data_IF_412622987102
#
_entry.id   IF_412622987102
#
_cell.length_a   1.000
_cell.length_b   1.000
_cell.length_c   1.000
_cell.angle_alpha   90.00
_cell.angle_beta   90.00
_cell.angle_gamma   90.00
#
_symmetry.space_group_name_H-M   'P 1'
#
loop_
_entity.id
_entity.type
_entity.pdbx_description
1 polymer ?
#
# COMPACT_ATOMS: atom_id res chain seq x y z
N UNK A 1 -11.69 0.18 -0.38
CA UNK A 1 -12.19 1.21 -0.20
C UNK A 1 -12.83 1.79 -1.43
N UNK A 2 -13.99 2.27 -0.83
CA UNK A 2 -14.76 3.13 -2.09
C UNK A 2 -13.64 4.51 -2.83
N UNK A 3 -12.71 4.52 -2.27
CA UNK A 3 -12.10 6.00 -2.45
C UNK A 3 -10.35 5.65 -2.69
N UNK A 4 -10.44 4.52 -3.36
CA UNK A 4 -9.24 3.93 -3.47
C UNK A 4 -9.22 3.21 -4.67
N UNK A 5 -7.64 3.19 -5.55
CA UNK A 5 -8.23 2.44 -6.51
C UNK A 5 -8.49 0.67 -6.54
N UNK A 6 -9.17 -0.16 -7.14
CA UNK A 6 -9.63 -1.13 -6.78
C UNK A 6 -8.63 -2.09 -7.48
N UNK A 7 -7.99 -2.77 -5.96
CA UNK A 7 -6.67 -4.08 -6.32
C UNK A 7 -6.97 -5.12 -6.21
N UNK A 8 -8.36 -5.56 -5.81
CA UNK A 8 -8.71 -6.72 -5.89
C UNK A 8 -8.55 -7.92 -6.71
N UNK A 9 -8.90 -7.68 -8.15
CA UNK A 9 -8.96 -8.22 -9.11
C UNK A 9 -7.29 -8.57 -9.88
N UNK A 10 -6.47 -7.97 -9.22
CA UNK A 10 -5.29 -7.45 -9.55
C UNK A 10 -4.55 -8.30 -8.97
N UNK A 11 -4.44 -8.00 -7.60
CA UNK A 11 -4.38 -9.49 -6.46
C UNK A 11 -4.37 -10.79 -7.03
N UNK A 12 -5.64 -11.40 -7.29
CA UNK A 12 -6.33 -12.36 -7.44
C UNK A 12 -6.15 -12.74 -8.81
N UNK A 13 -5.75 -12.04 -9.69
CA UNK A 13 -5.05 -12.37 -11.23
C UNK A 13 -3.67 -12.90 -10.98
N UNK A 14 -2.82 -11.86 -9.94
CA UNK A 14 -1.37 -12.57 -10.13
C UNK A 14 -1.08 -13.13 -8.81
N UNK A 15 -2.03 -13.45 -8.19
CA UNK A 15 -1.18 -13.97 -6.82
C UNK A 15 -0.80 -15.99 -7.35
N UNK A 16 -1.21 -16.40 -8.64
CA UNK A 16 -0.87 -17.39 -8.91
C UNK A 16 0.91 -17.73 -9.65
N UNK A 17 0.88 -16.31 -9.61
CA UNK A 17 2.47 -16.19 -10.47
C UNK A 17 3.50 -15.25 -9.61
N UNK A 18 2.72 -14.63 -9.15
CA UNK A 18 4.03 -13.54 -7.99
C UNK A 18 3.24 -14.13 -6.39
N UNK A 19 4.81 -13.56 -5.49
CA UNK A 19 4.49 -13.95 -4.16
C UNK A 19 3.90 -12.20 -3.86
N UNK A 20 2.30 -12.09 -3.59
CA UNK A 20 1.03 -11.13 -3.17
C UNK A 20 1.84 -11.04 -1.66
N UNK A 21 1.90 -9.71 -1.39
CA UNK A 21 2.15 -9.04 0.67
C UNK A 21 1.23 -8.03 0.25
N UNK A 22 0.33 -8.10 1.50
CA UNK A 22 -0.48 -7.52 1.67
C UNK A 22 -0.63 -6.43 3.20
N UNK A 23 -1.04 -5.43 4.03
CA UNK A 23 -0.34 -4.80 5.02
C UNK A 23 -1.92 -5.04 5.52
N UNK A 24 -1.54 -5.28 7.12
CA UNK A 24 -2.76 -5.24 8.45
C UNK A 24 -2.38 -4.60 8.97
N UNK A 25 -3.25 -3.73 9.80
CA UNK A 25 -2.94 -3.21 10.99
C UNK A 25 -3.07 -3.94 12.23
N UNK A 26 -1.93 -4.05 12.85
CA UNK A 26 -2.00 -4.76 14.55
C UNK A 26 -1.42 -3.94 15.43
N UNK A 27 -2.16 -3.20 16.15
CA UNK A 27 -2.10 -2.37 17.05
C UNK A 27 -2.01 -0.73 16.73
N UNK A 28 -0.76 -0.40 16.70
CA UNK A 28 -0.27 1.00 16.29
C UNK A 28 0.73 0.92 15.23
N UNK A 29 0.60 -0.87 14.67
CA UNK A 29 2.11 -1.34 13.18
C UNK A 29 1.44 -1.76 12.01
N UNK A 30 2.10 -1.37 11.24
CA UNK A 30 1.45 -2.06 9.52
C UNK A 30 2.10 -3.12 9.67
N UNK A 31 1.52 -4.59 9.65
CA UNK A 31 2.06 -5.83 9.65
C UNK A 31 2.33 -6.02 8.04
N UNK A 32 3.33 -6.54 7.57
CA UNK A 32 3.16 -7.41 6.36
C UNK A 32 2.74 -8.63 6.29
N UNK A 33 1.63 -9.37 5.32
CA UNK A 33 1.42 -10.98 5.18
C UNK A 33 1.31 -10.98 3.96
N UNK A 34 1.74 -12.52 4.01
CA UNK A 34 2.20 -13.27 2.68
C UNK A 34 0.19 -13.28 2.23
N UNK A 35 -0.07 -13.44 0.97
CA UNK A 35 -1.35 -13.84 0.12
C UNK A 35 -1.21 -14.74 -0.93
N UNK A 36 -1.63 -15.79 -0.60
CA UNK A 36 -1.76 -17.24 -1.12
C UNK A 36 -3.13 -17.12 -2.12
N UNK A 37 -3.87 -16.47 -1.73
CA UNK A 37 -5.76 -16.25 -2.41
C UNK A 37 -6.56 -16.14 -1.24
N UNK A 38 -8.04 -15.70 -1.49
CA UNK A 38 -8.99 -15.69 -0.68
C UNK A 38 -9.22 -15.96 0.29
N UNK A 39 -8.40 -17.08 0.62
CA UNK A 39 -8.60 -17.84 2.08
C UNK A 39 -8.21 -17.24 2.88
N UNK A 40 -6.79 -16.35 2.44
CA UNK A 40 -6.10 -15.25 3.88
C UNK A 40 -6.57 -14.15 3.97
N UNK A 41 -8.51 -14.37 3.40
CA UNK A 41 -8.59 -13.04 4.19
C UNK A 41 -9.35 -13.15 5.07
N UNK A 42 -9.82 -12.27 5.88
CA UNK A 42 -10.77 -12.20 6.78
C UNK A 42 -11.28 -10.59 7.11
N UNK A 43 -12.95 -10.99 7.50
CA UNK A 43 -13.31 -9.38 7.67
C UNK A 43 -12.64 -8.85 9.37
N UNK A 44 -12.09 -7.76 8.88
CA UNK A 44 -11.22 -7.13 10.30
C UNK A 44 -12.04 -6.17 11.05
N UNK A 45 -11.76 -5.81 11.77
CA UNK A 45 -13.02 -4.90 12.81
C UNK A 45 -13.46 -4.00 12.35
N UNK A 46 -13.21 -3.53 11.16
CA UNK A 46 -13.53 -2.55 10.21
C UNK A 46 -14.23 -2.28 9.08
N UNK A 47 -14.74 -3.98 9.10
CA UNK A 47 -15.66 -4.30 7.74
C UNK A 47 -14.72 -4.41 6.53
N UNK A 48 -13.49 -4.61 6.89
CA UNK A 48 -12.53 -4.52 5.79
C UNK A 48 -11.87 -5.89 5.37
N UNK A 49 -11.88 -6.82 4.60
CA UNK A 49 -11.21 -7.74 4.11
C UNK A 49 -9.55 -7.48 4.49
N UNK A 50 -9.28 -7.84 5.80
CA UNK A 50 -7.46 -8.56 6.17
C UNK A 50 -6.94 -9.34 5.63
N UNK A 51 -5.69 -9.62 5.95
CA UNK A 51 -4.55 -10.47 5.54
C UNK A 51 -5.08 -11.21 6.71
N UNK A 52 -5.02 -12.68 6.59
CA UNK A 52 -4.51 -13.61 7.69
C UNK A 52 -3.45 -14.46 8.10
N UNK A 53 -2.35 -14.36 6.78
CA UNK A 53 -1.38 -15.34 5.81
C UNK A 53 -0.50 -14.90 7.23
N UNK A 54 0.40 -16.04 6.94
CA UNK A 54 1.96 -15.96 7.62
C UNK A 54 2.80 -14.61 7.57
N UNK A 55 3.19 -14.07 8.89
CA UNK A 55 3.75 -12.57 8.57
C UNK A 55 5.29 -12.40 7.95
N UNK A 56 5.52 -11.28 7.24
CA UNK A 56 6.50 -11.04 6.23
C UNK A 56 7.71 -10.25 6.51
N UNK A 57 8.83 -10.73 6.96
CA UNK A 57 9.54 -9.90 7.48
C UNK A 57 10.79 -9.45 7.10
N UNK A 58 11.11 -10.44 5.16
CA UNK A 58 11.85 -10.11 4.68
C UNK A 58 11.97 -9.04 3.79
N UNK A 59 11.85 -7.62 4.11
CA UNK A 59 11.41 -6.54 3.09
C UNK A 59 12.63 -6.27 2.20
N UNK A 60 13.71 -6.91 2.12
CA UNK A 60 14.54 -6.69 1.25
C UNK A 60 14.24 -7.59 -0.30
N UNK A 61 13.38 -8.65 -0.14
CA UNK A 61 13.01 -9.42 -1.03
C UNK A 61 11.51 -9.08 -1.50
N UNK A 62 11.03 -7.64 -1.66
CA UNK A 62 9.83 -7.15 -2.29
C UNK A 62 10.83 -6.55 -3.73
N UNK A 63 10.25 -6.97 -4.42
CA UNK A 63 10.65 -5.79 -5.41
C UNK A 63 9.85 -5.14 -6.24
N UNK A 64 8.56 -4.48 -5.22
CA UNK A 64 7.67 -3.45 -5.67
C UNK A 64 7.06 -3.57 -5.07
N UNK A 65 6.92 -2.01 -4.72
CA UNK A 65 5.37 -1.36 -3.59
C UNK A 65 4.88 -0.88 -3.96
N UNK A 66 3.18 -1.12 -4.12
CA UNK A 66 2.28 -0.57 -4.54
C UNK A 66 1.38 0.30 -3.39
N UNK A 67 1.47 1.49 -3.33
CA UNK A 67 1.17 2.14 -2.26
C UNK A 67 -0.22 2.90 -2.77
N UNK A 68 -1.48 2.66 -1.70
CA UNK A 68 -2.30 3.84 -1.83
C UNK A 68 -2.20 4.93 -1.23
N UNK A 69 -3.39 6.13 -1.69
CA UNK A 69 -2.76 6.87 -0.86
C UNK A 69 -4.34 8.14 -1.01
N UNK A 70 -4.58 9.38 -1.01
CA UNK A 70 -5.82 9.74 -0.47
C UNK A 70 -5.47 11.48 -1.25
N UNK A 71 -4.42 11.60 -2.05
CA UNK A 71 -3.57 12.60 -2.59
C UNK A 71 -1.98 12.32 -2.80
N UNK A 72 -1.73 12.54 -4.27
CA UNK A 72 -0.70 12.47 -4.67
C UNK A 72 -0.07 14.11 -5.15
N UNK A 73 1.19 14.02 -5.53
CA UNK A 73 1.83 15.04 -6.30
C UNK A 73 2.44 14.82 -7.26
N UNK A 74 3.14 15.66 -8.60
CA UNK A 74 4.19 15.69 -9.52
C UNK A 74 5.36 15.40 -8.96
N UNK A 75 5.77 15.61 -7.78
CA UNK A 75 7.10 15.66 -6.83
C UNK A 75 7.03 14.23 -5.86
N UNK A 76 6.25 13.29 -6.26
CA UNK A 76 6.16 12.24 -5.40
C UNK A 76 5.47 11.78 -4.31
N UNK A 77 5.05 13.33 -3.65
CA UNK A 77 4.16 13.31 -2.47
C UNK A 77 2.97 12.61 -2.72
N UNK A 78 2.55 12.34 -1.00
CA UNK A 78 2.20 11.39 -0.89
C UNK A 78 0.65 11.66 0.50
N UNK A 79 -0.36 12.06 0.34
CA UNK A 79 -1.11 12.48 1.63
C UNK A 79 -1.94 10.86 2.11
N UNK A 80 -1.69 10.55 3.02
CA UNK A 80 -2.16 9.16 3.69
C UNK A 80 -3.32 9.60 4.20
N UNK A 81 -4.12 8.90 5.41
CA UNK A 81 -4.32 8.75 5.74
C UNK A 81 -4.60 9.33 7.36
N UNK A 82 -3.48 10.30 7.63
CA UNK A 82 -3.04 10.55 8.98
C UNK A 82 -2.45 9.65 9.86
N UNK A 83 -2.38 8.41 9.53
CA UNK A 83 -1.77 7.64 10.95
C UNK A 83 -0.05 7.17 10.76
N UNK A 84 0.49 8.16 9.82
CA UNK A 84 2.00 7.18 9.86
C UNK A 84 2.29 5.93 9.20
N UNK A 85 1.68 4.59 9.41
CA UNK A 85 1.87 3.78 8.93
C UNK A 85 2.94 3.24 8.05
N UNK A 86 2.82 4.05 6.56
CA UNK A 86 3.76 3.47 5.49
C UNK A 86 4.57 4.58 6.10
N UNK A 87 4.55 5.70 6.55
CA UNK A 87 6.23 6.42 6.51
C UNK A 87 6.98 5.83 7.37
N UNK A 88 6.66 4.47 8.33
CA UNK A 88 7.51 4.19 9.15
C UNK A 88 8.04 2.64 8.25
N UNK A 89 6.70 1.95 7.35
CA UNK A 89 7.36 1.26 6.68
C UNK A 89 8.08 1.05 5.33
N UNK A 90 7.86 1.84 4.52
CA UNK A 90 8.38 2.51 3.69
C UNK A 90 9.65 2.81 3.49
N UNK A 91 10.59 2.88 4.55
CA UNK A 91 11.88 3.43 4.71
C UNK A 91 12.52 1.87 4.69
N UNK A 92 11.85 0.82 4.98
CA UNK A 92 12.16 -0.64 5.38
C UNK A 92 12.27 -1.84 3.97
N UNK A 93 11.43 -0.87 2.96
CA UNK A 93 11.73 -1.63 1.21
C UNK A 93 12.30 -1.03 0.74
N UNK A 94 13.60 -1.42 0.15
CA UNK A 94 14.56 -0.65 -0.94
C UNK A 94 13.68 -0.66 -2.18
N UNK A 95 12.87 -1.59 -2.32
CA UNK A 95 11.72 -2.07 -3.57
C UNK A 95 11.39 -0.36 -3.79
N UNK A 96 11.57 -0.18 -5.70
CA UNK A 96 10.89 1.11 -5.82
C UNK A 96 9.29 1.15 -5.32
N UNK A 97 8.87 2.59 -5.05
CA UNK A 97 7.50 2.39 -4.50
C UNK A 97 6.76 3.31 -5.62
N UNK A 98 5.13 2.62 -5.87
CA UNK A 98 4.64 3.34 -6.89
C UNK A 98 3.02 3.69 -6.07
N UNK A 99 2.85 4.75 -6.36
CA UNK A 99 1.86 5.38 -5.81
C UNK A 99 0.83 5.18 -6.95
N UNK A 100 -0.46 4.67 -6.46
CA UNK A 100 -1.41 4.28 -7.43
C UNK A 100 -2.90 4.75 -7.37
N UNK A 101 -3.55 5.67 -7.50
CA UNK A 101 -4.50 7.15 -7.78
C UNK A 101 -5.90 6.70 -8.37
N UNK A 102 -6.52 7.89 -8.61
CA UNK A 102 -7.33 8.37 -9.44
C UNK A 102 -6.98 9.48 -9.89
N UNK A 103 -7.12 9.88 -11.54
CA UNK A 103 -6.80 11.70 -11.76
C UNK A 103 -7.32 12.77 -11.25
N UNK A 104 -8.32 12.27 -10.54
CA UNK A 104 -8.44 13.58 -9.37
C UNK A 104 -7.77 13.48 -8.22
N UNK A 105 -7.21 12.61 -7.71
CA UNK A 105 -6.37 12.45 -6.61
C UNK A 105 -4.94 13.10 -6.42
N UNK A 106 -4.54 13.32 -8.11
CA UNK A 106 -3.27 13.81 -8.68
C UNK A 106 -3.66 15.41 -8.64
N UNK A 107 -3.07 16.19 -6.99
CA UNK A 107 -3.17 18.05 -7.35
C UNK A 107 -1.86 18.19 -7.32
N UNK A 108 -2.01 19.98 -7.44
CA UNK A 108 -0.68 20.78 -7.93
C UNK A 108 0.39 19.99 -6.62
N UNK A 109 0.36 20.05 -5.47
CA UNK A 109 0.87 20.07 -4.17
C UNK A 109 0.43 19.53 -3.21
N UNK A 110 0.75 18.19 -2.84
CA UNK A 110 0.57 17.84 -1.06
C UNK A 110 0.98 18.37 -0.18
N UNK A 111 0.78 18.90 0.44
CA UNK A 111 1.52 19.61 1.91
C UNK A 111 2.19 18.31 2.62
N UNK A 112 3.41 18.11 2.49
CA UNK A 112 4.45 17.33 2.99
C UNK A 112 5.41 17.93 3.93
N UNK A 113 5.69 16.98 4.71
CA UNK A 113 6.54 16.98 5.85
C UNK A 113 8.14 16.54 5.20
N UNK A 114 9.15 16.94 6.35
CA UNK A 114 10.57 16.86 5.80
C UNK A 114 10.87 15.29 5.43
N UNK A 115 10.27 14.76 6.85
CA UNK A 115 10.10 13.01 7.13
C UNK A 115 9.42 12.16 5.64
N UNK A 116 8.09 12.67 5.04
CA UNK A 116 7.06 12.10 4.12
C UNK A 116 8.49 11.42 3.25
N UNK A 117 8.04 10.05 2.81
CA UNK A 117 8.18 9.14 2.15
C UNK A 117 7.83 9.51 0.71
N UNK A 118 9.02 9.86 -0.12
CA UNK A 118 8.32 9.72 -1.61
C UNK A 118 8.55 8.79 -2.48
N UNK A 119 7.07 8.89 -2.72
CA UNK A 119 7.17 7.56 -4.17
C UNK A 119 7.83 7.84 -5.37
N UNK A 120 8.58 6.82 -5.65
CA UNK A 120 9.37 6.45 -7.64
C UNK A 120 8.47 7.15 -8.36
N UNK A 121 7.17 6.41 -8.55
CA UNK A 121 6.48 6.60 -9.43
C UNK A 121 4.80 6.90 -9.24
N UNK A 122 3.83 7.80 -9.94
CA UNK A 122 2.87 7.72 -9.62
C UNK A 122 2.28 7.35 -11.17
N UNK A 123 0.99 6.53 -10.80
CA UNK A 123 0.10 6.21 -12.14
C UNK A 123 -1.24 6.53 -11.48
N UNK A 124 -1.90 7.23 -12.51
CA UNK A 124 -3.26 7.79 -12.72
C UNK A 124 -4.00 6.70 -12.90
N UNK A 125 -5.15 6.32 -12.75
CA UNK A 125 -6.47 4.85 -13.73
C UNK A 125 -6.54 6.37 -15.13
#
# INVERSE_FOLDING_TARGET
MKDEVQTHAFIEKWSRSKRIILPVVTGDELELRVYTGPQDLAIGPYGIAEPTGAPFTDYGTIDLAVIPGVAFDRYGHRLGRGKGYYDRLLPQIPAPKVGICFPFQLIEEVPAEAFDFRMDTIIAQ
#
